data_IF_780303502955
#
_entry.id   IF_780303502955
#
_cell.length_a   1.000
_cell.length_b   1.000
_cell.length_c   1.000
_cell.angle_alpha   90.00
_cell.angle_beta   90.00
_cell.angle_gamma   90.00
#
_symmetry.space_group_name_H-M   'P 1'
#
loop_
_entity.id
_entity.type
_entity.pdbx_description
1 polymer ?
#
# COMPACT_ATOMS: atom_id res chain seq x y z
N UNK A 1 49.72 1.92 1.61
CA UNK A 1 48.48 1.95 0.57
C UNK A 1 47.22 0.97 0.76
N UNK A 2 46.76 0.00 1.94
CA UNK A 2 46.76 -0.44 2.74
C UNK A 2 45.05 0.44 3.80
N UNK A 3 46.07 1.47 4.79
CA UNK A 3 45.42 2.20 5.56
C UNK A 3 44.27 3.15 4.82
N UNK A 4 44.75 3.24 3.17
CA UNK A 4 43.39 4.28 2.81
C UNK A 4 42.27 3.02 2.37
N UNK A 5 42.55 2.64 1.72
CA UNK A 5 41.08 1.60 1.69
C UNK A 5 40.49 1.01 2.47
N UNK A 6 41.13 1.28 3.95
CA UNK A 6 40.18 1.33 4.86
C UNK A 6 39.36 1.89 5.21
N UNK A 7 39.83 3.29 5.27
CA UNK A 7 39.41 4.33 5.67
C UNK A 7 38.17 5.23 4.35
N UNK A 8 38.59 4.79 3.28
CA UNK A 8 37.28 4.59 2.29
C UNK A 8 35.93 3.97 2.59
N UNK A 9 35.98 2.68 3.20
CA UNK A 9 35.05 1.54 3.68
C UNK A 9 34.40 2.13 4.54
N UNK A 10 35.06 2.75 5.74
CA UNK A 10 34.14 3.37 7.04
C UNK A 10 33.72 4.80 6.36
N UNK A 11 34.58 5.78 5.48
CA UNK A 11 33.45 6.69 5.33
C UNK A 11 32.23 6.39 4.39
N UNK A 12 32.20 5.59 3.77
CA UNK A 12 31.81 4.79 2.49
C UNK A 12 30.11 4.27 3.53
N UNK A 13 30.61 3.28 4.64
CA UNK A 13 29.64 3.16 5.46
C UNK A 13 28.83 3.97 6.73
N UNK A 14 29.45 5.20 6.73
CA UNK A 14 29.05 6.16 7.66
C UNK A 14 28.06 7.19 7.02
N UNK A 15 28.42 7.76 5.34
CA UNK A 15 27.46 7.96 4.40
C UNK A 15 26.74 7.22 3.89
N UNK A 16 26.69 5.77 4.00
CA UNK A 16 25.57 5.15 3.97
C UNK A 16 24.51 5.54 5.02
N UNK A 17 24.86 5.04 6.51
CA UNK A 17 24.08 5.66 7.77
C UNK A 17 23.49 6.84 7.90
N UNK A 18 24.23 7.62 7.08
CA UNK A 18 23.71 9.48 7.53
C UNK A 18 21.98 9.16 6.21
N UNK A 19 22.69 8.79 5.33
CA UNK A 19 21.35 8.58 3.58
C UNK A 19 20.05 7.80 4.96
N UNK A 20 20.50 6.89 5.68
CA UNK A 20 19.29 5.91 5.97
C UNK A 20 18.83 6.69 7.14
N UNK A 21 19.42 7.43 8.25
CA UNK A 21 18.57 8.64 8.89
C UNK A 21 17.94 9.50 8.27
N UNK A 22 18.27 9.92 7.25
CA UNK A 22 17.72 10.79 6.65
C UNK A 22 16.47 10.35 6.05
N UNK A 23 15.86 9.30 5.58
CA UNK A 23 15.44 8.87 5.23
C UNK A 23 14.34 8.15 5.38
N UNK A 24 14.58 7.94 7.33
CA UNK A 24 13.85 7.38 8.65
C UNK A 24 13.07 8.69 8.84
N UNK A 25 13.79 9.98 9.25
CA UNK A 25 13.36 10.95 9.64
C UNK A 25 12.47 11.51 8.38
N UNK A 26 12.48 11.39 7.30
CA UNK A 26 11.18 11.40 6.20
C UNK A 26 10.15 10.39 6.59
N UNK A 27 10.52 9.42 6.79
CA UNK A 27 9.20 8.54 6.82
C UNK A 27 8.57 8.47 8.01
N UNK A 28 9.23 8.55 9.01
CA UNK A 28 8.49 9.20 10.80
C UNK A 28 7.25 10.88 9.95
N UNK A 29 7.59 11.44 9.90
CA UNK A 29 7.15 12.67 9.21
C UNK A 29 6.00 12.08 8.36
N UNK A 30 5.83 11.39 7.44
CA UNK A 30 4.94 10.79 6.62
C UNK A 30 4.16 9.95 7.59
N UNK A 31 4.37 9.47 8.57
CA UNK A 31 3.88 8.21 9.04
C UNK A 31 2.79 9.54 10.37
N UNK A 32 3.77 10.32 10.92
CA UNK A 32 2.76 10.87 11.72
C UNK A 32 1.45 11.91 10.76
N UNK A 33 1.92 12.39 9.61
CA UNK A 33 1.13 12.97 9.00
C UNK A 33 -0.59 11.86 8.62
N UNK A 34 0.16 10.79 8.41
CA UNK A 34 -0.96 9.88 8.17
C UNK A 34 -1.73 9.29 9.20
N UNK A 35 -1.32 9.22 10.38
CA UNK A 35 -1.80 8.46 11.64
C UNK A 35 -2.88 10.42 12.26
N UNK A 36 -2.38 11.21 11.89
CA UNK A 36 -3.12 12.57 12.08
C UNK A 36 -4.47 12.58 11.09
N UNK A 37 -4.23 12.20 9.96
CA UNK A 37 -5.36 12.28 8.98
C UNK A 37 -6.37 11.21 9.23
N UNK A 38 -5.78 10.02 9.82
CA UNK A 38 -6.69 8.55 10.34
C UNK A 38 -7.25 9.71 11.35
N UNK A 39 -6.32 9.56 12.31
CA UNK A 39 -7.28 9.81 13.57
C UNK A 39 -8.19 11.24 13.35
N UNK A 40 -7.83 11.98 12.41
CA UNK A 40 -9.18 13.28 12.48
C UNK A 40 -10.47 13.06 11.34
N UNK A 41 -10.11 11.96 10.58
CA UNK A 41 -11.70 11.65 9.99
C UNK A 41 -12.11 10.70 10.98
N UNK A 42 -11.74 9.72 11.83
CA UNK A 42 -11.79 8.66 12.96
C UNK A 42 -12.82 9.61 13.88
N UNK A 43 -12.15 11.07 14.35
CA UNK A 43 -12.64 11.65 15.48
C UNK A 43 -13.92 12.45 14.79
N UNK A 44 -13.69 13.39 13.54
CA UNK A 44 -14.54 13.96 12.86
C UNK A 44 -15.87 12.90 12.21
N UNK A 45 -15.58 11.74 12.40
CA UNK A 45 -16.82 11.19 12.06
C UNK A 45 -17.52 10.22 13.81
N UNK A 46 -16.50 9.99 14.39
CA UNK A 46 -16.98 9.79 15.82
C UNK A 46 -17.74 10.80 16.28
N UNK A 47 -17.56 12.12 16.34
CA UNK A 47 -18.30 13.59 16.82
C UNK A 47 -19.42 13.40 16.30
N UNK A 48 -19.57 13.29 14.68
CA UNK A 48 -20.67 13.38 13.48
C UNK A 48 -22.16 12.40 14.33
N UNK A 49 -21.35 10.95 14.86
CA UNK A 49 -22.47 10.26 15.51
C UNK A 49 -22.37 10.81 17.21
N UNK A 50 -21.66 11.32 17.67
CA UNK A 50 -22.16 11.68 18.99
C UNK A 50 -21.29 11.01 20.12
N UNK A 51 -20.21 10.06 19.95
CA UNK A 51 -19.12 9.52 20.65
C UNK A 51 -20.07 8.28 20.91
N UNK A 52 -21.20 7.68 20.51
CA UNK A 52 -21.36 6.34 20.92
C UNK A 52 -21.65 5.27 20.21
N UNK A 53 -20.72 5.35 19.13
CA UNK A 53 -20.35 4.31 18.11
C UNK A 53 -18.94 3.73 18.01
N UNK A 54 -18.75 2.30 18.81
CA UNK A 54 -17.61 1.92 18.90
C UNK A 54 -16.68 1.98 17.81
N UNK A 55 -15.06 2.05 17.70
CA UNK A 55 -14.56 1.96 16.25
C UNK A 55 -14.41 0.94 15.68
N UNK A 56 -14.98 -0.41 16.14
CA UNK A 56 -14.95 -1.93 15.36
C UNK A 56 -16.21 -1.59 14.99
N UNK A 57 -17.54 -0.98 15.49
CA UNK A 57 -18.97 -0.79 14.78
C UNK A 57 -18.76 0.54 13.48
N UNK A 58 -18.25 1.57 13.49
CA UNK A 58 -17.76 2.05 12.71
C UNK A 58 -16.86 1.68 11.24
N UNK A 59 -15.92 1.09 11.97
CA UNK A 59 -15.42 -0.10 10.76
C UNK A 59 -16.06 -0.49 9.72
N UNK A 60 -16.84 -1.33 10.70
CA UNK A 60 -17.37 -2.49 10.08
C UNK A 60 -19.15 -1.90 9.53
N UNK A 61 -19.53 -0.69 9.78
CA UNK A 61 -20.09 0.14 8.84
C UNK A 61 -19.86 0.67 7.61
N UNK A 62 -18.64 1.11 7.68
CA UNK A 62 -17.44 1.35 6.07
C UNK A 62 -17.95 0.37 5.41
N UNK A 63 -17.37 -0.96 6.15
CA UNK A 63 -16.90 -2.27 5.41
C UNK A 63 -18.50 -2.74 4.48
N UNK A 64 -19.38 -2.68 4.98
CA UNK A 64 -20.96 -3.20 4.85
C UNK A 64 -21.35 -2.20 3.66
N UNK A 65 -21.19 -0.78 4.11
CA UNK A 65 -21.30 -0.14 2.91
C UNK A 65 -20.45 -0.29 1.67
N UNK A 66 -19.15 -0.29 1.82
CA UNK A 66 -18.49 -0.25 0.65
C UNK A 66 -18.70 -1.44 -0.17
N UNK A 67 -19.20 -2.38 0.37
CA UNK A 67 -20.36 -3.70 -0.21
C UNK A 67 -21.30 -3.62 -1.28
N UNK A 68 -21.75 -2.46 -0.61
CA UNK A 68 -22.81 -2.10 -1.44
C UNK A 68 -22.58 -0.97 -2.73
N UNK A 69 -21.96 -0.11 -2.53
CA UNK A 69 -20.92 0.17 -3.45
C UNK A 69 -20.62 -0.55 -4.46
N UNK A 70 -19.68 -1.75 -4.18
CA UNK A 70 -19.17 -2.80 -5.09
C UNK A 70 -20.24 -3.69 -6.05
N UNK A 71 -21.25 -3.95 -5.15
CA UNK A 71 -22.67 -4.51 -5.59
C UNK A 71 -22.97 -3.92 -6.71
N UNK A 72 -23.49 -2.60 -6.40
CA UNK A 72 -23.94 -1.29 -7.43
C UNK A 72 -22.71 -1.53 -9.04
N UNK A 73 -21.42 -0.67 -8.22
CA UNK A 73 -20.67 -0.30 -9.23
C UNK A 73 -20.35 -1.91 -10.22
N UNK A 74 -20.44 -3.48 -9.79
CA UNK A 74 -20.60 -4.15 -11.15
C UNK A 74 -21.35 -4.65 -11.21
N UNK A 75 -22.47 -4.39 -10.97
CA UNK A 75 -23.93 -4.78 -11.72
C UNK A 75 -24.43 -3.32 -12.65
N UNK A 76 -23.58 -2.35 -12.52
CA UNK A 76 -23.97 -1.56 -13.55
C UNK A 76 -23.03 -1.68 -15.20
N UNK A 77 -22.66 -3.14 -15.41
CA UNK A 77 -21.73 -2.58 -16.38
C UNK A 77 -22.14 -3.41 -17.66
N UNK A 78 -21.81 -2.74 -18.88
CA UNK A 78 -21.98 -3.64 -20.09
C UNK A 78 -22.13 -5.01 -20.33
N UNK A 79 -22.68 -5.95 -20.59
CA UNK A 79 -22.13 -7.46 -20.45
C UNK A 79 -21.44 -7.47 -21.31
N UNK A 80 -20.88 -6.73 -22.24
CA UNK A 80 -19.39 -7.36 -23.18
C UNK A 80 -18.57 -6.58 -22.52
N UNK A 81 -18.58 -6.14 -20.97
CA UNK A 81 -17.71 -5.23 -20.43
C UNK A 81 -17.01 -6.71 -19.36
N UNK A 82 -17.90 -7.82 -18.89
CA UNK A 82 -17.62 -8.75 -17.85
C UNK A 82 -16.09 -9.45 -18.16
N UNK A 83 -15.69 -9.55 -18.77
CA UNK A 83 -14.40 -10.19 -19.35
C UNK A 83 -13.28 -9.22 -19.13
N UNK A 84 -13.02 -7.50 -19.70
CA UNK A 84 -12.17 -6.85 -19.14
C UNK A 84 -12.33 -6.08 -17.48
N UNK A 85 -13.71 -6.53 -16.90
CA UNK A 85 -14.29 -5.79 -15.66
C UNK A 85 -13.32 -7.20 -14.65
N UNK A 86 -13.65 -8.28 -15.24
CA UNK A 86 -12.60 -9.58 -14.25
C UNK A 86 -11.16 -8.88 -14.31
N UNK A 87 -10.52 -8.80 -15.49
CA UNK A 87 -9.25 -7.91 -15.25
C UNK A 87 -9.03 -6.79 -14.55
N UNK A 88 -9.57 -5.71 -14.51
CA UNK A 88 -9.99 -4.44 -13.74
C UNK A 88 -9.83 -5.03 -11.86
N UNK A 89 -10.86 -6.01 -11.55
CA UNK A 89 -10.75 -6.45 -10.59
C UNK A 89 -9.84 -7.30 -9.74
N UNK A 90 -9.14 -8.09 -10.58
CA UNK A 90 -7.62 -8.24 -10.20
C UNK A 90 -6.55 -7.48 -10.02
N UNK A 91 -6.64 -6.53 -11.05
CA UNK A 91 -5.83 -5.61 -10.77
C UNK A 91 -5.86 -4.65 -9.47
N UNK A 92 -7.61 -4.37 -8.80
CA UNK A 92 -7.86 -3.54 -7.91
C UNK A 92 -7.53 -4.46 -6.38
N UNK A 93 -7.47 -5.51 -6.99
CA UNK A 93 -7.00 -6.47 -5.79
C UNK A 93 -5.68 -6.14 -4.93
N UNK A 94 -4.99 -5.52 -5.33
CA UNK A 94 -3.66 -5.67 -5.37
C UNK A 94 -3.43 -4.66 -4.25
N UNK A 95 -4.82 -4.22 -3.32
CA UNK A 95 -4.37 -3.06 -2.65
C UNK A 95 -3.47 -3.84 -1.71
N UNK A 96 -3.76 -5.07 -1.62
CA UNK A 96 -2.42 -5.53 -0.53
C UNK A 96 -1.12 -4.67 -0.37
N UNK A 97 -1.00 -4.13 -1.65
CA UNK A 97 0.73 -3.23 -1.72
C UNK A 97 0.84 -2.55 -0.66
N UNK A 98 -0.31 -1.79 -0.14
CA UNK A 98 -0.60 -1.16 1.08
C UNK A 98 -0.04 -1.91 2.73
N UNK A 99 -0.42 -2.61 2.41
CA UNK A 99 -0.52 -3.61 3.46
C UNK A 99 1.41 -4.35 3.41
N UNK A 100 1.74 -4.59 2.40
CA UNK A 100 3.69 -4.99 2.05
C UNK A 100 4.30 -3.81 2.53
N UNK A 101 3.96 -2.80 1.91
CA UNK A 101 4.65 -1.84 2.21
C UNK A 101 4.89 -1.18 3.73
N UNK A 102 3.77 -1.12 4.46
CA UNK A 102 3.82 -1.02 5.92
C UNK A 102 4.33 -2.16 6.54
N UNK A 103 4.81 -3.36 6.19
CA UNK A 103 5.23 -4.82 6.36
C UNK A 103 6.69 -4.27 6.17
N UNK A 104 6.93 -3.80 5.18
CA UNK A 104 8.53 -3.66 5.23
C UNK A 104 8.83 -2.68 5.55
N UNK A 105 8.37 -1.20 5.93
CA UNK A 105 8.76 0.08 6.75
C UNK A 105 8.85 0.01 7.94
N UNK A 106 7.40 -1.09 8.68
CA UNK A 106 7.77 -0.48 10.52
C UNK A 106 8.61 -1.65 10.85
N UNK A 107 9.57 -2.46 10.28
CA UNK A 107 10.58 -3.13 11.24
C UNK A 107 11.87 -2.52 11.30
N UNK A 108 11.90 -1.40 10.57
CA UNK A 108 13.36 -0.69 10.98
C UNK A 108 13.28 0.19 12.09
N UNK A 109 12.04 0.52 12.87
CA UNK A 109 11.56 1.52 13.64
C UNK A 109 11.75 0.89 15.19
N UNK A 110 12.08 -1.01 15.59
CA UNK A 110 12.06 -1.46 17.00
C UNK A 110 13.52 -2.32 16.79
N UNK A 111 13.83 -2.28 17.59
CA UNK A 111 15.11 -3.04 18.22
C UNK A 111 14.06 -4.52 18.68
N UNK A 112 14.64 -5.37 17.93
CA UNK A 112 13.87 -6.92 18.48
C UNK A 112 13.82 -8.18 17.13
N UNK A 113 14.61 -8.89 17.76
CA UNK A 113 15.27 -10.32 16.72
C UNK A 113 14.17 -10.60 15.58
N UNK A 114 13.34 -10.41 15.64
CA UNK A 114 11.65 -10.97 14.70
C UNK A 114 11.36 -9.84 13.40
N UNK A 115 12.62 -8.65 13.61
CA UNK A 115 12.10 -7.87 12.35
C UNK A 115 12.79 -8.50 11.01
N UNK A 116 13.53 -9.32 10.65
CA UNK A 116 13.96 -9.96 9.58
C UNK A 116 12.98 -11.12 8.65
N UNK A 117 11.72 -11.82 9.76
CA UNK A 117 11.19 -12.20 9.30
C UNK A 117 9.76 -11.21 8.23
N UNK A 118 9.62 -10.89 8.94
CA UNK A 118 8.38 -9.44 8.56
C UNK A 118 8.99 -8.69 7.01
N UNK A 119 10.33 -8.53 7.18
CA UNK A 119 10.53 -8.10 5.97
C UNK A 119 10.86 -8.44 4.92
N UNK A 120 11.71 -10.08 5.07
CA UNK A 120 11.43 -11.09 3.85
C UNK A 120 10.25 -11.11 3.41
N UNK A 121 9.02 -11.51 4.11
CA UNK A 121 7.84 -11.86 3.66
C UNK A 121 6.95 -10.54 3.14
N UNK A 122 7.08 -9.06 3.82
CA UNK A 122 7.16 -7.99 3.63
C UNK A 122 7.44 -7.98 2.09
N UNK A 123 8.54 -7.72 1.49
CA UNK A 123 9.50 -7.73 0.04
C UNK A 123 9.00 -8.68 -0.73
N UNK A 124 8.72 -9.90 -0.14
CA UNK A 124 7.83 -11.02 -1.21
C UNK A 124 6.37 -10.83 -1.87
N UNK A 125 5.87 -10.44 -0.61
CA UNK A 125 4.55 -9.50 -0.91
C UNK A 125 4.66 -8.57 -1.75
N UNK A 126 5.27 -7.70 -1.70
CA UNK A 126 5.11 -6.05 -2.55
C UNK A 126 5.89 -6.61 -4.10
N UNK A 127 6.72 -7.44 -4.09
CA UNK A 127 6.97 -8.12 -5.45
C UNK A 127 5.75 -8.35 -6.23
N UNK A 128 5.04 -9.41 -5.15
CA UNK A 128 3.82 -9.92 -5.84
C UNK A 128 2.82 -9.39 -6.10
N UNK A 129 2.58 -8.37 -5.25
CA UNK A 129 1.21 -7.42 -5.24
C UNK A 129 1.96 -6.18 -6.65
N UNK A 130 3.11 -6.55 -6.90
CA UNK A 130 3.80 -5.45 -8.41
C UNK A 130 3.43 -6.29 -9.23
N UNK A 131 3.87 -7.42 -9.67
CA UNK A 131 3.17 -8.43 -10.63
C UNK A 131 1.66 -8.44 -10.84
N UNK A 132 1.20 -7.79 -10.19
CA UNK A 132 -0.48 -7.99 -9.75
C UNK A 132 -1.11 -6.91 -10.54
N UNK A 133 -0.32 -5.73 -10.20
CA UNK A 133 -0.63 -4.27 -10.18
C UNK A 133 -0.13 -4.57 -12.12
N UNK A 134 1.16 -4.51 -12.51
CA UNK A 134 1.51 -4.49 -13.86
C UNK A 134 0.76 -5.28 -14.85
N UNK A 135 0.62 -6.55 -14.01
CA UNK A 135 -0.03 -7.44 -15.07
C UNK A 135 -1.58 -7.67 -15.16
N UNK A 136 -2.04 -6.80 -14.30
CA UNK A 136 -3.53 -6.91 -14.08
C UNK A 136 -3.76 -5.55 -15.10
N UNK A 137 -2.98 -4.19 -15.31
CA UNK A 137 -3.12 -3.33 -15.97
C UNK A 137 -2.98 -3.40 -17.60
N UNK A 138 -2.08 -4.07 -17.67
CA UNK A 138 -1.32 -4.61 -18.64
C UNK A 138 -2.42 -5.30 -19.90
N UNK A 139 -2.83 -6.41 -18.97
CA UNK A 139 -3.91 -7.74 -19.56
C UNK A 139 -5.33 -6.36 -19.71
N UNK A 140 -5.88 -5.86 -18.96
CA UNK A 140 -6.77 -4.80 -18.53
C UNK A 140 -6.90 -3.96 -20.08
N UNK A 141 -5.75 -3.38 -20.55
CA UNK A 141 -5.25 -2.39 -21.23
C UNK A 141 -5.26 -3.01 -22.70
N UNK A 142 -4.49 -4.09 -23.09
CA UNK A 142 -4.71 -4.76 -24.12
C UNK A 142 -6.39 -5.63 -24.48
N UNK A 143 -6.99 -5.88 -23.37
CA UNK A 143 -8.58 -6.49 -23.68
C UNK A 143 -9.58 -4.42 -24.28
N UNK A 144 -9.06 -3.85 -23.37
CA UNK A 144 -10.11 -2.91 -24.12
C UNK A 144 -9.77 -2.36 -25.27
N UNK A 145 -8.29 -1.97 -25.23
CA UNK A 145 -7.80 -1.78 -27.32
C UNK A 145 -9.10 -2.28 -27.75
N UNK A 146 -8.89 -3.68 -28.18
CA UNK A 146 -9.69 -4.42 -28.79
C UNK A 146 -11.06 -4.18 -28.79
N UNK A 147 -11.64 -3.08 -28.20
CA UNK A 147 -12.90 -2.60 -28.23
C UNK A 147 -12.70 -1.35 -29.04
N UNK A 148 -11.53 -0.65 -29.30
CA UNK A 148 -11.50 0.46 -29.90
C UNK A 148 -11.80 0.40 -31.44
N UNK A 149 -12.65 1.41 -31.97
CA UNK A 149 -13.05 1.35 -33.13
C UNK A 149 -11.54 1.93 -33.93
N UNK A 150 -10.94 1.14 -35.08
CA UNK A 150 -10.39 2.11 -35.65
C UNK A 150 -10.42 3.20 -36.02
N UNK A 151 -9.69 4.06 -35.82
CA UNK A 151 -9.60 5.16 -36.81
C UNK A 151 -8.65 4.80 -38.29
#
# INVERSE_FOLDING_TARGET
MTSVTAQTAVDAASQARAAAEVARQAADAAQIYADQAAAALGAAAHAATGGAIDPFVFRLAIFVLAVFVGYYVVWSVTPALHTPLMSVTNAISSVIVVGALLAVGVTTVGDGGHSLWARLFGFIALVFASVNIFGGFLVTSRMLAMYQKKK
#
